data_IF_196320518171
#
_entry.id   IF_196320518171
#
_cell.length_a   1.000
_cell.length_b   1.000
_cell.length_c   1.000
_cell.angle_alpha   90.00
_cell.angle_beta   90.00
_cell.angle_gamma   90.00
#
_symmetry.space_group_name_H-M   'P 1'
#
loop_
_entity.id
_entity.type
_entity.pdbx_description
1 polymer ?
#
# COMPACT_ATOMS: atom_id res chain seq x y z
N UNK A 1 28.88 -11.36 27.98
CA UNK A 1 28.08 -10.15 27.79
C UNK A 1 28.36 -9.71 26.54
N UNK A 2 26.99 -10.23 26.01
CA UNK A 2 26.99 -10.27 23.83
C UNK A 2 26.54 -8.78 24.29
N UNK A 3 27.49 -8.01 23.13
CA UNK A 3 26.97 -7.03 22.74
C UNK A 3 25.72 -6.80 21.82
N UNK A 4 24.91 -6.63 22.33
CA UNK A 4 23.79 -6.55 20.93
C UNK A 4 23.96 -5.39 19.99
N UNK A 5 24.57 -5.45 19.61
CA UNK A 5 25.26 -4.26 18.20
C UNK A 5 23.86 -4.36 17.36
N UNK A 6 23.01 -3.07 17.66
CA UNK A 6 21.92 -3.58 16.60
C UNK A 6 21.61 -3.01 15.66
N UNK A 7 22.51 -4.27 14.48
CA UNK A 7 22.81 -4.28 13.29
C UNK A 7 21.50 -4.93 12.28
N UNK A 8 21.29 -4.35 11.50
CA UNK A 8 19.96 -4.20 10.15
C UNK A 8 20.92 -4.71 9.01
N UNK A 9 20.69 -5.96 8.08
CA UNK A 9 21.04 -5.86 6.71
C UNK A 9 20.08 -6.45 5.80
N UNK A 10 19.81 -5.56 4.94
CA UNK A 10 18.76 -5.47 4.13
C UNK A 10 19.60 -5.55 2.68
N UNK A 11 19.43 -6.20 1.33
CA UNK A 11 19.02 -6.14 -0.06
C UNK A 11 19.04 -4.94 -0.44
N UNK A 12 19.86 -4.41 -1.29
CA UNK A 12 18.94 -2.94 -1.72
C UNK A 12 18.33 -3.63 -3.15
N UNK A 13 16.95 -3.56 -3.55
CA UNK A 13 16.19 -3.39 -4.55
C UNK A 13 16.09 -2.72 -5.62
N UNK A 14 16.39 -1.68 -4.93
CA UNK A 14 16.42 -0.05 -5.68
C UNK A 14 16.98 -0.22 -7.28
N UNK A 15 18.17 -1.18 -7.46
CA UNK A 15 18.83 -0.91 -8.81
C UNK A 15 19.09 -2.51 -9.02
N UNK A 16 19.58 -3.66 -9.75
CA UNK A 16 20.10 -4.88 -10.43
C UNK A 16 21.18 -5.37 -9.94
N UNK A 17 21.62 -4.58 -9.39
CA UNK A 17 23.07 -4.62 -8.40
C UNK A 17 22.98 -5.47 -7.68
N UNK A 18 21.86 -5.04 -6.66
CA UNK A 18 21.42 -6.00 -5.00
C UNK A 18 22.84 -5.90 -4.30
N UNK A 19 22.92 -5.05 -4.14
CA UNK A 19 24.07 -4.54 -3.43
C UNK A 19 23.48 -4.92 -1.86
N UNK A 20 24.08 -5.64 -0.48
CA UNK A 20 23.89 -5.90 0.34
C UNK A 20 24.54 -4.71 1.32
N UNK A 21 22.88 -4.19 2.23
CA UNK A 21 23.94 -2.89 3.22
C UNK A 21 23.22 -3.16 4.19
N UNK A 22 24.03 -2.62 5.02
CA UNK A 22 23.63 -2.83 6.22
C UNK A 22 23.73 -1.41 8.08
N UNK A 23 23.16 -1.61 8.12
CA UNK A 23 22.90 -0.42 8.91
C UNK A 23 23.11 -0.32 10.62
N UNK A 24 24.03 0.42 11.34
CA UNK A 24 24.24 0.26 12.22
C UNK A 24 24.14 1.39 13.68
N UNK A 25 23.27 1.33 14.14
CA UNK A 25 22.79 2.21 15.49
C UNK A 25 22.57 3.56 14.62
N UNK A 26 21.27 3.47 13.58
CA UNK A 26 20.97 4.42 12.82
C UNK A 26 22.00 5.46 11.99
N UNK A 27 23.02 5.43 12.40
CA UNK A 27 24.35 6.78 12.16
C UNK A 27 25.22 5.94 10.88
N UNK A 28 25.26 4.92 10.97
CA UNK A 28 26.23 4.23 10.19
C UNK A 28 25.54 3.32 9.16
N UNK A 29 26.11 3.52 7.84
CA UNK A 29 25.62 2.44 6.80
C UNK A 29 26.23 2.27 5.79
N UNK A 30 26.93 0.79 5.59
CA UNK A 30 28.15 0.17 5.07
C UNK A 30 27.33 -0.86 4.06
N UNK A 31 28.03 -1.25 2.96
CA UNK A 31 27.93 -2.12 2.16
C UNK A 31 27.46 -1.28 0.71
N UNK A 32 26.39 -0.20 0.93
CA UNK A 32 26.13 0.56 -0.78
C UNK A 32 27.32 0.92 -1.25
N UNK A 33 26.98 0.77 -2.70
CA UNK A 33 27.34 1.27 -3.63
C UNK A 33 27.16 2.47 -4.09
N UNK A 34 25.99 3.17 -3.56
CA UNK A 34 25.33 4.28 -4.38
C UNK A 34 24.84 5.01 -3.12
N UNK A 35 24.33 6.10 -2.96
CA UNK A 35 23.20 6.76 -2.30
C UNK A 35 22.08 6.45 -2.10
N UNK A 36 21.42 5.91 -3.01
CA UNK A 36 19.81 5.31 -3.21
C UNK A 36 19.79 4.55 -2.14
N UNK A 37 21.15 3.39 -2.51
CA UNK A 37 21.42 2.26 -1.51
C UNK A 37 21.00 2.40 0.37
N UNK A 38 22.00 3.11 0.31
CA UNK A 38 22.05 3.99 1.97
C UNK A 38 20.61 4.22 2.14
N UNK A 39 20.30 5.55 1.40
CA UNK A 39 18.92 6.14 1.61
C UNK A 39 18.19 4.90 1.46
N UNK A 40 17.65 3.48 0.83
CA UNK A 40 16.86 2.67 0.78
C UNK A 40 17.16 1.72 2.26
N UNK A 41 18.37 1.66 2.67
CA UNK A 41 18.11 0.80 3.78
C UNK A 41 17.79 1.43 5.19
N UNK A 42 17.86 2.73 4.86
CA UNK A 42 17.68 3.58 6.25
C UNK A 42 16.42 3.88 6.20
N UNK A 43 15.38 4.12 5.31
CA UNK A 43 14.48 4.55 4.87
C UNK A 43 13.42 2.66 5.64
N UNK A 44 14.13 1.40 5.14
CA UNK A 44 13.34 0.21 5.27
C UNK A 44 13.66 -0.26 6.51
N UNK A 45 14.83 -0.03 7.21
CA UNK A 45 14.80 -0.10 8.53
C UNK A 45 14.05 0.67 9.79
N UNK A 46 13.72 1.44 9.37
CA UNK A 46 12.57 2.69 10.17
C UNK A 46 11.38 3.37 9.75
N UNK A 47 11.14 3.35 8.83
CA UNK A 47 9.95 3.42 8.01
C UNK A 47 9.89 2.91 6.78
N UNK A 48 9.62 1.29 6.46
CA UNK A 48 9.33 0.83 5.30
C UNK A 48 8.11 1.27 4.43
N UNK A 49 8.04 1.34 3.64
CA UNK A 49 6.89 2.20 2.93
C UNK A 49 6.57 0.97 1.69
N UNK A 50 5.27 0.86 1.41
CA UNK A 50 5.13 -0.20 0.06
C UNK A 50 3.69 0.68 -0.56
N UNK A 51 3.56 0.88 -1.57
CA UNK A 51 2.26 1.17 -2.41
C UNK A 51 1.46 0.21 -2.07
N UNK A 52 0.01 0.76 -1.88
CA UNK A 52 -0.92 -0.47 -1.54
C UNK A 52 -1.64 -1.04 -2.66
N UNK A 53 -1.67 -2.12 -3.07
CA UNK A 53 -2.80 -2.99 -3.90
C UNK A 53 -3.81 -3.46 -3.37
N UNK A 54 -4.96 -3.35 -3.60
CA UNK A 54 -6.39 -3.85 -2.93
C UNK A 54 -7.69 -3.65 -4.33
N UNK A 55 -8.52 -3.97 -3.81
CA UNK A 55 -10.03 -4.10 -4.89
C UNK A 55 -10.79 -4.07 -3.84
N UNK A 56 -11.76 -2.48 -4.21
CA UNK A 56 -12.92 -2.23 -3.50
C UNK A 56 -14.14 -3.06 -4.34
N UNK A 57 -15.10 -3.44 -3.65
CA UNK A 57 -16.55 -3.58 -4.30
C UNK A 57 -17.10 -2.63 -4.89
N UNK A 58 -17.91 -2.98 -6.18
CA UNK A 58 -18.88 -2.14 -7.17
C UNK A 58 -20.10 -2.62 -6.45
N UNK A 59 -20.71 -1.58 -7.08
CA UNK A 59 -22.56 -1.80 -7.43
C UNK A 59 -23.06 -2.23 -8.40
N UNK A 60 -21.66 -3.28 -9.65
CA UNK A 60 -22.05 -3.71 -10.45
C UNK A 60 -22.03 -4.99 -10.44
N UNK A 61 -22.94 -6.16 -10.58
CA UNK A 61 -22.74 -7.27 -10.55
C UNK A 61 -21.66 -7.91 -11.46
N UNK A 62 -21.61 -7.40 -12.73
CA UNK A 62 -20.81 -7.73 -13.70
C UNK A 62 -19.28 -7.73 -13.87
N UNK A 63 -19.14 -6.60 -12.84
CA UNK A 63 -18.11 -6.43 -12.26
C UNK A 63 -17.32 -5.82 -11.00
N UNK A 64 -18.24 -6.95 -10.02
CA UNK A 64 -18.21 -7.08 -8.84
C UNK A 64 -17.02 -6.30 -7.59
N UNK A 65 -15.85 -6.27 -8.32
CA UNK A 65 -14.79 -5.77 -7.59
C UNK A 65 -13.82 -5.00 -8.70
N UNK A 66 -13.52 -3.80 -8.37
CA UNK A 66 -12.53 -2.71 -9.08
C UNK A 66 -11.32 -2.63 -8.49
N UNK A 67 -10.05 -2.98 -9.09
CA UNK A 67 -8.75 -2.68 -8.56
C UNK A 67 -8.59 -1.34 -8.28
N UNK A 68 -7.59 -0.81 -7.44
CA UNK A 68 -7.26 0.25 -6.85
C UNK A 68 -5.93 0.19 -5.73
N UNK A 69 -5.23 1.25 -6.23
CA UNK A 69 -4.22 1.65 -5.54
C UNK A 69 -3.33 2.90 -4.88
N UNK A 70 -2.99 2.60 -3.78
CA UNK A 70 -2.38 3.98 -3.14
C UNK A 70 -1.25 5.26 -4.18
N UNK A 71 -1.74 6.12 -4.41
CA UNK A 71 -1.05 6.92 -5.38
C UNK A 71 0.33 6.70 -5.31
N UNK A 72 0.79 6.30 -4.56
CA UNK A 72 2.35 7.04 -3.15
C UNK A 72 2.54 5.55 -1.88
N UNK A 73 3.99 5.03 -1.65
CA UNK A 73 4.06 4.40 -0.88
C UNK A 73 3.48 4.99 0.97
N UNK A 74 2.65 3.79 1.83
CA UNK A 74 2.12 4.20 2.66
C UNK A 74 3.05 3.56 3.80
N UNK A 75 3.05 3.81 4.69
CA UNK A 75 4.19 3.19 6.04
C UNK A 75 2.95 1.40 5.99
N UNK A 76 4.26 0.48 6.31
CA UNK A 76 4.18 -0.81 6.24
C UNK A 76 3.02 -1.16 7.29
N UNK A 77 3.14 -0.48 8.33
CA UNK A 77 2.66 -0.72 9.66
C UNK A 77 0.74 -0.36 9.38
N UNK A 78 0.57 0.27 8.56
CA UNK A 78 -0.98 0.95 7.84
C UNK A 78 -1.20 -0.18 6.92
N UNK A 79 -0.48 -1.29 5.77
CA UNK A 79 -1.22 -1.45 4.96
C UNK A 79 -2.52 -2.45 5.42
N UNK A 80 -2.12 -3.04 6.55
CA UNK A 80 -3.20 -3.93 6.69
C UNK A 80 -5.04 -3.13 7.33
N UNK A 81 -4.49 -1.95 7.88
CA UNK A 81 -5.22 -1.43 8.46
C UNK A 81 -6.05 -0.66 6.83
N UNK A 82 -5.69 -0.10 6.54
CA UNK A 82 -6.00 0.28 4.45
C UNK A 82 -7.05 -1.02 4.39
N UNK A 83 -6.04 -1.81 4.46
CA UNK A 83 -6.79 -2.78 3.55
C UNK A 83 -8.24 -3.44 3.94
N UNK A 84 -8.10 -3.32 5.12
CA UNK A 84 -9.52 -4.01 5.96
C UNK A 84 -10.48 -2.11 5.90
N UNK A 85 -10.32 -0.85 6.08
CA UNK A 85 -10.91 -0.27 5.09
C UNK A 85 -11.68 0.13 3.94
N UNK A 86 -10.93 -0.25 2.90
CA UNK A 86 -11.28 -0.47 1.18
C UNK A 86 -12.17 -1.62 1.03
N UNK A 87 -12.46 -2.76 2.32
CA UNK A 87 -12.86 -4.12 2.36
C UNK A 87 -14.09 -3.64 2.35
N UNK A 88 -14.33 -2.59 2.95
CA UNK A 88 -16.02 -2.21 3.68
C UNK A 88 -16.23 -1.15 2.56
N UNK A 89 -15.30 -0.66 1.75
CA UNK A 89 -15.95 0.51 0.60
C UNK A 89 -16.51 0.25 -0.42
N UNK A 90 -17.82 0.38 -1.25
CA UNK A 90 -18.07 -0.03 -2.26
C UNK A 90 -18.15 1.38 -3.48
N UNK A 91 -18.10 1.03 -4.69
CA UNK A 91 -17.77 2.00 -5.65
C UNK A 91 -19.08 2.31 -6.94
N UNK A 92 -19.68 2.96 -7.07
CA UNK A 92 -21.04 3.25 -8.03
C UNK A 92 -20.11 3.30 -9.26
N UNK A 93 -20.23 3.40 -11.01
CA UNK A 93 -19.90 3.90 -11.92
C UNK A 93 -20.17 5.25 -11.96
N UNK A 94 -20.05 6.14 -12.72
CA UNK A 94 -18.95 6.07 -13.63
C UNK A 94 -17.82 6.10 -12.58
N UNK A 95 -16.51 5.44 -12.99
CA UNK A 95 -15.26 5.83 -12.27
C UNK A 95 -13.94 5.70 -13.79
N UNK A 96 -13.37 6.32 -13.90
CA UNK A 96 -12.23 6.78 -14.55
C UNK A 96 -11.29 5.93 -13.80
N UNK A 97 -9.90 5.33 -14.63
CA UNK A 97 -8.82 5.10 -14.03
C UNK A 97 -8.25 6.60 -13.53
N UNK A 98 -7.14 6.54 -12.37
CA UNK A 98 -6.65 8.09 -11.72
C UNK A 98 -7.80 8.35 -10.54
N UNK A 99 -9.26 7.71 -10.78
CA UNK A 99 -10.01 8.71 -10.09
C UNK A 99 -9.73 7.82 -8.42
N UNK A 100 -9.96 8.70 -7.77
CA UNK A 100 -9.59 8.72 -5.98
C UNK A 100 -11.15 8.34 -5.43
N UNK A 101 -10.70 7.45 -4.96
CA UNK A 101 -12.10 6.40 -4.47
C UNK A 101 -11.72 6.59 -2.56
N UNK A 102 -10.21 7.04 -2.23
CA UNK A 102 -10.49 7.17 -0.62
C UNK A 102 -9.04 8.56 -0.76
N UNK A 103 -9.84 9.54 -0.14
CA UNK A 103 -8.89 10.36 0.02
C UNK A 103 -8.14 10.89 1.67
N UNK A 104 -6.63 10.37 1.27
CA UNK A 104 -5.66 10.98 2.06
C UNK A 104 -5.68 9.94 3.79
N UNK A 105 -5.40 8.59 2.89
CA UNK A 105 -5.44 7.49 3.54
C UNK A 105 -4.94 7.62 5.08
N UNK A 106 -5.48 7.45 6.45
CA UNK A 106 -4.64 7.49 7.68
C UNK A 106 -3.96 8.66 7.71
N UNK A 107 -4.13 9.66 7.09
CA UNK A 107 -2.85 11.08 6.99
C UNK A 107 -1.83 10.87 7.18
N UNK A 108 -1.58 9.73 5.69
CA UNK A 108 -0.44 9.92 4.97
C UNK A 108 0.17 10.64 4.08
N UNK A 109 -0.73 11.71 3.17
CA UNK A 109 -1.13 12.63 2.20
C UNK A 109 -1.46 11.72 1.06
N UNK A 110 -1.39 10.07 1.13
CA UNK A 110 -1.79 9.12 -0.08
C UNK A 110 -3.20 9.10 -0.08
N UNK A 111 -3.35 9.40 -1.49
CA UNK A 111 -4.29 9.20 -1.95
C UNK A 111 -4.77 7.33 -2.50
N UNK A 112 -5.97 6.71 -2.39
CA UNK A 112 -6.60 5.43 -2.87
C UNK A 112 -6.92 5.60 -4.52
N UNK A 113 -6.56 5.16 -5.30
CA UNK A 113 -7.16 5.44 -6.79
C UNK A 113 -7.57 4.21 -7.29
N UNK A 114 -8.56 4.42 -8.17
CA UNK A 114 -8.36 3.40 -9.28
C UNK A 114 -7.79 3.32 -10.20
N UNK A 115 -7.58 1.95 -10.65
CA UNK A 115 -6.44 1.52 -12.03
C UNK A 115 -7.24 1.01 -13.38
N UNK A 116 -8.70 0.87 -13.19
CA UNK A 116 -9.39 0.48 -14.62
C UNK A 116 -10.26 1.30 -14.73
N UNK A 117 -10.87 1.35 -15.56
CA UNK A 117 -12.48 2.13 -15.64
C UNK A 117 -13.64 1.25 -15.09
N UNK A 118 -14.73 2.08 -14.63
CA UNK A 118 -15.85 0.98 -14.90
C UNK A 118 -16.90 1.93 -15.40
N UNK A 119 -17.66 1.96 -16.06
CA UNK A 119 -19.09 2.36 -17.15
C UNK A 119 -19.87 1.88 -16.96
N UNK A 120 -21.21 2.24 -17.03
CA UNK A 120 -22.36 2.27 -17.16
C UNK A 120 -23.07 2.33 -16.30
N UNK A 121 -24.41 1.76 -16.19
CA UNK A 121 -25.27 2.26 -15.05
C UNK A 121 -25.25 0.84 -14.10
N UNK A 122 -25.15 0.82 -12.81
CA UNK A 122 -25.26 -0.27 -11.83
C UNK A 122 -26.31 0.23 -10.76
N UNK A 123 -26.36 -0.63 -9.65
CA UNK A 123 -27.03 -0.74 -8.77
C UNK A 123 -26.88 0.25 -7.75
N UNK A 124 -28.03 1.14 -6.81
CA UNK A 124 -27.74 2.29 -6.23
C UNK A 124 -26.61 2.09 -4.73
N UNK A 125 -25.69 2.61 -4.67
CA UNK A 125 -24.43 2.95 -3.71
C UNK A 125 -25.38 2.05 -1.97
N UNK A 126 -26.29 2.94 -1.98
CA UNK A 126 -27.36 2.46 -0.25
C UNK A 126 -27.72 1.14 -0.32
N UNK A 127 -27.79 0.08 -1.05
CA UNK A 127 -28.02 -1.45 -1.09
C UNK A 127 -27.13 -2.09 -0.65
N UNK A 128 -25.98 -2.10 -1.06
CA UNK A 128 -25.02 -2.96 -0.76
C UNK A 128 -23.76 -2.37 0.15
N UNK A 129 -24.20 -1.31 1.13
CA UNK A 129 -23.19 -1.03 2.09
C UNK A 129 -23.70 -2.12 2.93
N UNK A 130 -24.90 -2.60 3.40
CA UNK A 130 -25.82 -3.06 4.18
C UNK A 130 -25.07 -4.45 4.68
N UNK A 131 -24.57 -5.04 3.44
CA UNK A 131 -24.18 -6.13 3.40
C UNK A 131 -22.45 -6.30 4.11
N UNK A 132 -22.18 -6.57 5.77
CA UNK A 132 -21.09 -6.90 6.22
C UNK A 132 -20.15 -7.62 5.13
N UNK A 133 -18.91 -7.02 4.74
CA UNK A 133 -17.89 -7.53 4.18
C UNK A 133 -18.03 -8.88 5.01
N UNK A 134 -18.04 -10.23 4.26
CA UNK A 134 -17.95 -11.47 4.98
C UNK A 134 -16.05 -11.68 4.86
N UNK A 135 -15.10 -11.18 5.64
CA UNK A 135 -14.13 -11.09 5.67
C UNK A 135 -13.86 -13.19 5.80
N UNK A 136 -13.88 -13.90 5.07
CA UNK A 136 -13.51 -15.59 5.67
C UNK A 136 -12.54 -15.47 6.60
N UNK A 137 -13.56 -15.97 8.11
CA UNK A 137 -12.41 -15.81 9.37
C UNK A 137 -11.42 -17.23 8.86
N UNK A 138 -9.76 -16.07 8.41
CA UNK A 138 -9.02 -16.96 8.37
C UNK A 138 -7.65 -16.03 8.80
#
# INVERSE_FOLDING_TARGET
>A
MREDSNEFTVTCVVCPVGCEVTVLDAVEVRGNKCDRGREYALLERYDPRRVLTFTVRTTCPDHPLLPVKTDRPIPKRLLLKAARLLAEECVSPPVKAGDVVVRDVFGTGADVVATSDLGGSCGDIDQMVSEPYNAGET
#
